data_IF_068837612243
#
_entry.id   IF_068837612243
#
_cell.length_a   1.000
_cell.length_b   1.000
_cell.length_c   1.000
_cell.angle_alpha   90.00
_cell.angle_beta   90.00
_cell.angle_gamma   90.00
#
_symmetry.space_group_name_H-M   'P 1'
#
loop_
_entity.id
_entity.type
_entity.pdbx_description
1 polymer ?
#
# COMPACT_ATOMS: atom_id res chain seq x y z
N UNK A 1 15.52 -29.82 -0.02
CA UNK A 1 16.41 -29.11 0.99
C UNK A 1 16.53 -28.04 0.94
N UNK A 2 16.74 -26.88 -0.04
CA UNK A 2 17.03 -25.57 -0.26
C UNK A 2 15.56 -24.95 0.82
N UNK A 3 13.91 -25.72 0.28
CA UNK A 3 12.89 -25.10 0.93
C UNK A 3 13.13 -25.15 2.42
N UNK A 4 13.08 -26.26 2.60
CA UNK A 4 12.58 -26.65 4.01
C UNK A 4 13.86 -25.91 4.75
N UNK A 5 14.87 -25.39 4.07
CA UNK A 5 16.14 -24.52 5.49
C UNK A 5 15.64 -22.91 4.93
N UNK A 6 14.75 -22.56 3.59
CA UNK A 6 14.59 -21.38 4.05
C UNK A 6 13.44 -21.08 4.82
N UNK A 7 12.46 -21.92 5.03
CA UNK A 7 11.08 -22.27 5.68
C UNK A 7 11.96 -21.87 7.88
N UNK A 8 12.67 -22.44 7.78
CA UNK A 8 13.18 -23.06 9.14
C UNK A 8 13.87 -21.61 9.23
N UNK A 9 14.41 -20.64 8.57
CA UNK A 9 15.00 -19.33 9.28
C UNK A 9 14.01 -18.21 8.74
N UNK A 10 12.96 -18.89 8.40
CA UNK A 10 11.55 -17.73 8.52
C UNK A 10 11.03 -17.96 10.19
N UNK A 11 11.03 -18.78 10.33
CA UNK A 11 10.53 -19.28 11.53
C UNK A 11 11.35 -18.94 12.75
N UNK A 12 12.63 -18.94 12.37
CA UNK A 12 14.02 -18.44 13.58
C UNK A 12 13.52 -17.48 13.34
N UNK A 13 13.69 -16.13 12.42
CA UNK A 13 13.30 -15.01 12.36
C UNK A 13 12.13 -13.91 12.83
N UNK A 14 11.03 -15.31 12.70
CA UNK A 14 9.68 -14.83 13.48
C UNK A 14 9.88 -15.05 15.29
N UNK A 15 10.62 -16.11 15.40
CA UNK A 15 10.83 -15.75 17.11
C UNK A 15 11.62 -15.07 17.63
N UNK A 16 12.29 -14.53 16.50
CA UNK A 16 13.63 -14.00 16.86
C UNK A 16 12.94 -12.28 17.01
N UNK A 17 11.74 -12.29 16.53
CA UNK A 17 10.68 -10.56 16.08
C UNK A 17 9.90 -10.74 17.64
N UNK A 18 9.43 -12.16 18.37
CA UNK A 18 8.38 -11.91 19.37
C UNK A 18 9.51 -12.19 20.64
N UNK A 19 11.29 -12.45 20.49
CA UNK A 19 12.09 -11.88 21.33
C UNK A 19 12.52 -10.54 21.51
N UNK A 20 12.55 -9.80 20.45
CA UNK A 20 12.45 -8.43 20.33
C UNK A 20 11.21 -7.67 21.04
N UNK A 21 10.33 -8.20 20.49
CA UNK A 21 9.36 -7.06 21.13
C UNK A 21 9.00 -7.53 22.20
N UNK A 22 9.08 -8.73 22.84
CA UNK A 22 9.10 -8.68 24.14
C UNK A 22 10.15 -8.65 25.24
N UNK A 23 11.36 -7.99 24.70
CA UNK A 23 12.83 -7.52 25.36
C UNK A 23 13.07 -6.28 24.97
N UNK A 24 12.94 -5.90 24.09
CA UNK A 24 13.12 -4.57 23.84
C UNK A 24 11.85 -3.25 23.31
N UNK A 25 11.07 -3.71 23.28
CA UNK A 25 9.66 -2.76 23.11
C UNK A 25 9.57 -2.11 24.45
N UNK A 26 9.31 -2.59 25.60
CA UNK A 26 8.74 -2.16 27.02
C UNK A 26 10.07 -1.31 27.27
N UNK A 27 11.09 -1.00 26.91
CA UNK A 27 12.23 -0.09 27.48
C UNK A 27 12.41 0.34 25.89
N UNK A 28 12.07 0.60 24.86
CA UNK A 28 12.54 1.54 23.65
C UNK A 28 11.24 2.45 23.72
N UNK A 29 12.14 3.80 23.27
CA UNK A 29 11.53 4.93 22.70
C UNK A 29 10.36 4.62 21.78
N UNK A 30 9.67 5.00 20.96
CA UNK A 30 8.60 4.99 20.11
C UNK A 30 9.69 4.68 18.81
N UNK A 31 10.56 5.70 18.51
CA UNK A 31 11.64 5.61 17.48
C UNK A 31 12.57 4.65 17.56
N UNK A 32 13.10 3.80 18.66
CA UNK A 32 13.98 3.10 18.47
C UNK A 32 12.65 1.52 17.85
N UNK A 33 11.22 1.90 18.68
CA UNK A 33 10.41 0.49 17.84
C UNK A 33 10.32 0.75 17.10
N UNK A 34 9.83 1.60 16.05
CA UNK A 34 9.91 1.97 14.31
C UNK A 34 11.43 1.51 13.71
N UNK A 35 11.90 1.40 14.09
CA UNK A 35 13.65 1.46 13.47
C UNK A 35 13.73 -0.05 14.13
N UNK A 36 13.72 -0.62 14.80
CA UNK A 36 13.46 -2.17 15.07
C UNK A 36 12.46 -3.19 13.89
N UNK A 37 11.10 -2.59 14.32
CA UNK A 37 10.12 -3.04 13.02
C UNK A 37 10.59 -2.54 11.23
N UNK A 38 11.21 -1.74 11.10
CA UNK A 38 11.69 -1.88 9.66
C UNK A 38 12.65 -2.63 9.54
N UNK A 39 13.69 -2.53 10.71
CA UNK A 39 14.91 -3.45 10.31
C UNK A 39 14.94 -5.35 10.38
N UNK A 40 13.62 -5.27 10.86
CA UNK A 40 13.05 -6.39 11.32
C UNK A 40 12.26 -6.97 9.91
N UNK A 41 11.56 -6.15 9.33
CA UNK A 41 10.17 -6.27 7.81
C UNK A 41 11.51 -6.32 6.90
N UNK A 42 12.72 -5.60 6.64
CA UNK A 42 13.86 -5.60 5.54
C UNK A 42 14.52 -6.90 5.96
N UNK A 43 14.58 -7.75 6.67
CA UNK A 43 14.96 -8.78 7.21
C UNK A 43 14.10 -10.31 6.41
N UNK A 44 13.19 -9.74 6.85
CA UNK A 44 11.92 -10.64 6.27
C UNK A 44 11.86 -10.80 4.37
N UNK A 45 11.63 -9.61 4.15
CA UNK A 45 12.14 -9.53 2.86
C UNK A 45 13.30 -10.29 2.24
N UNK A 46 14.42 -10.14 2.73
CA UNK A 46 15.78 -10.78 2.16
C UNK A 46 15.79 -12.07 2.21
N UNK A 47 14.79 -12.96 3.65
CA UNK A 47 14.30 -14.05 3.90
C UNK A 47 13.11 -14.82 2.66
N UNK A 48 12.78 -14.07 2.11
CA UNK A 48 11.86 -14.43 0.80
C UNK A 48 12.29 -13.94 -0.30
N UNK A 49 14.00 -13.65 -0.50
CA UNK A 49 14.40 -13.36 -1.66
C UNK A 49 13.94 -12.16 -2.22
N UNK A 50 13.48 -11.33 -1.65
CA UNK A 50 13.04 -10.10 -2.38
C UNK A 50 13.65 -8.90 -1.47
N UNK A 51 14.29 -8.08 -3.18
CA UNK A 51 15.07 -6.66 -2.94
C UNK A 51 13.22 -5.47 -2.92
N UNK A 52 13.77 -4.92 -2.14
CA UNK A 52 12.89 -3.17 -2.11
C UNK A 52 13.55 -2.44 -3.09
N UNK A 53 12.66 -1.61 -3.80
CA UNK A 53 13.27 -0.43 -4.67
C UNK A 53 11.92 0.01 -4.13
N UNK A 54 12.23 1.85 -3.94
CA UNK A 54 11.17 3.06 -3.25
C UNK A 54 11.76 4.11 -4.83
N UNK A 55 10.47 3.69 -5.41
CA UNK A 55 9.92 5.57 -5.97
C UNK A 55 9.62 6.93 -5.25
N UNK A 56 9.66 7.75 -5.89
CA UNK A 56 9.65 9.03 -5.23
C UNK A 56 9.45 9.27 -4.07
N UNK A 57 10.36 9.14 -2.88
CA UNK A 57 10.11 9.02 -1.40
C UNK A 57 10.09 9.85 -1.12
N UNK A 58 10.78 11.43 -2.40
CA UNK A 58 10.70 12.71 -1.38
C UNK A 58 9.37 13.20 -1.57
N UNK A 59 8.50 12.32 -1.84
CA UNK A 59 6.72 13.30 -1.48
C UNK A 59 6.08 12.56 -0.73
N UNK A 60 6.74 12.03 0.27
CA UNK A 60 6.10 11.06 1.64
C UNK A 60 6.01 12.45 2.48
N UNK A 61 4.90 12.12 3.03
CA UNK A 61 4.74 13.14 4.50
C UNK A 61 4.77 11.96 5.56
N UNK A 62 5.22 13.20 6.48
CA UNK A 62 6.13 12.53 8.00
C UNK A 62 5.30 12.18 9.02
N UNK A 63 4.28 12.80 9.35
CA UNK A 63 3.18 12.66 10.53
C UNK A 63 1.61 13.08 10.05
N UNK A 64 0.92 11.97 10.90
CA UNK A 64 -0.54 12.70 10.71
C UNK A 64 -1.31 12.38 9.51
N UNK A 65 -0.91 11.19 9.05
CA UNK A 65 -1.17 10.83 7.61
C UNK A 65 -1.86 9.31 7.21
N UNK A 66 -3.03 9.27 6.54
CA UNK A 66 -3.32 8.18 6.00
C UNK A 66 -2.76 7.50 4.74
N UNK A 67 -2.12 6.71 4.84
CA UNK A 67 -1.62 5.78 4.08
C UNK A 67 -2.18 5.45 3.33
N UNK A 68 -2.46 5.25 2.17
CA UNK A 68 -3.56 4.24 0.77
C UNK A 68 -2.90 3.47 0.06
N UNK A 69 -2.83 2.20 -0.09
CA UNK A 69 -2.08 1.50 -0.86
C UNK A 69 -2.82 -0.17 -1.63
N UNK A 70 -2.22 -0.14 -2.95
CA UNK A 70 -3.45 -1.13 -3.36
C UNK A 70 -2.78 -2.93 -2.16
N UNK A 71 -3.35 -4.05 -2.42
CA UNK A 71 -3.17 -5.42 -1.88
C UNK A 71 -3.41 -6.23 -2.68
N UNK A 72 -2.08 -7.09 -2.73
CA UNK A 72 -1.48 -8.06 -3.55
C UNK A 72 -1.38 -9.65 -2.38
N UNK A 73 -1.01 -8.73 -1.44
CA UNK A 73 -0.76 -10.29 -0.26
C UNK A 73 -0.30 -9.91 1.26
N UNK A 74 -0.22 -10.71 2.02
CA UNK A 74 0.21 -10.38 3.18
C UNK A 74 1.32 -10.19 3.86
N UNK A 75 2.37 -10.36 2.40
CA UNK A 75 3.94 -9.17 2.21
C UNK A 75 4.15 -8.12 1.93
N UNK A 76 2.88 -7.93 1.65
CA UNK A 76 2.96 -6.45 1.43
C UNK A 76 2.81 -5.10 2.54
N UNK A 77 2.50 -6.09 4.08
CA UNK A 77 2.77 -4.98 5.36
C UNK A 77 4.41 -5.37 5.76
N UNK A 78 5.26 -6.12 5.27
CA UNK A 78 6.55 -6.23 5.64
C UNK A 78 7.19 -4.83 4.05
N UNK A 79 6.85 -4.88 3.29
CA UNK A 79 6.90 -4.06 2.10
C UNK A 79 6.82 -2.89 2.76
N UNK A 80 5.62 -2.34 2.90
CA UNK A 80 5.28 -1.09 3.60
C UNK A 80 6.20 -0.84 4.96
N UNK A 81 6.11 -1.53 6.27
CA UNK A 81 7.24 -1.88 6.84
C UNK A 81 8.57 -1.79 6.77
N UNK A 82 9.51 -2.04 5.82
CA UNK A 82 10.35 -2.05 5.48
C UNK A 82 11.00 -0.69 4.69
N UNK A 83 9.98 -0.30 4.06
CA UNK A 83 9.89 1.37 3.66
C UNK A 83 10.00 2.20 4.81
N UNK A 84 8.70 2.11 5.72
CA UNK A 84 8.12 3.04 6.59
C UNK A 84 7.01 2.22 7.35
N UNK A 85 7.47 2.36 8.95
CA UNK A 85 6.88 1.30 9.26
C UNK A 85 5.55 2.35 10.17
N UNK A 86 4.56 1.67 9.56
CA UNK A 86 3.12 2.16 9.71
C UNK A 86 1.99 0.91 10.40
N UNK A 87 1.31 1.55 11.55
CA UNK A 87 0.35 0.72 12.10
C UNK A 87 -0.61 0.61 10.50
N UNK A 88 -1.69 -1.11 10.99
CA UNK A 88 -2.74 -1.16 9.63
C UNK A 88 -3.77 -1.09 10.45
N UNK A 89 -4.65 -1.03 9.99
CA UNK A 89 -5.93 -2.00 9.74
C UNK A 89 -6.48 -3.13 9.37
N UNK A 90 -6.43 -4.18 10.12
CA UNK A 90 -6.78 -5.74 9.81
C UNK A 90 -7.78 -6.00 10.42
N UNK A 91 -8.36 -7.23 9.41
CA UNK A 91 -9.62 -8.05 10.04
C UNK A 91 -9.56 -8.76 11.60
N UNK A 92 -10.31 -8.66 11.98
CA UNK A 92 -10.94 -9.33 13.45
C UNK A 92 -10.06 -10.80 13.38
N UNK A 93 -10.75 -11.48 12.48
CA UNK A 93 -9.88 -12.84 12.49
C UNK A 93 -8.16 -13.24 12.70
N UNK A 94 -7.67 -12.39 12.33
CA UNK A 94 -6.32 -11.75 12.12
C UNK A 94 -5.55 -11.98 14.11
N UNK A 95 -6.09 -11.16 14.63
CA UNK A 95 -5.75 -11.22 16.32
C UNK A 95 -5.90 -12.74 16.79
N UNK A 96 -6.71 -13.50 16.32
CA UNK A 96 -6.53 -14.82 16.95
C UNK A 96 -5.82 -16.04 15.97
N UNK A 97 -4.83 -15.68 15.41
CA UNK A 97 -3.79 -16.21 14.51
C UNK A 97 -2.71 -16.46 15.55
N UNK A 98 -2.07 -17.14 16.20
CA UNK A 98 -1.16 -17.68 16.85
C UNK A 98 0.42 -16.90 15.88
N UNK A 99 1.13 -15.77 17.09
CA UNK A 99 2.32 -15.42 16.64
C UNK A 99 1.89 -13.74 15.55
N UNK A 100 1.24 -14.08 15.00
CA UNK A 100 1.26 -13.09 13.53
C UNK A 100 -0.01 -12.21 14.54
N UNK A 101 -1.16 -12.90 15.17
CA UNK A 101 -2.18 -11.86 15.63
C UNK A 101 -1.47 -10.74 16.91
N UNK A 102 -0.54 -11.67 17.46
CA UNK A 102 0.44 -10.96 18.77
C UNK A 102 1.05 -9.91 18.09
N UNK A 103 2.06 -10.57 17.51
CA UNK A 103 3.34 -9.47 16.71
C UNK A 103 2.16 -8.32 16.25
N UNK A 104 1.29 -8.46 15.45
CA UNK A 104 0.57 -7.11 14.84
C UNK A 104 0.48 -6.41 16.03
N UNK A 105 -0.21 -7.21 17.11
CA UNK A 105 -0.94 -6.25 17.70
C UNK A 105 -0.25 -5.38 18.88
N UNK A 106 0.92 -5.73 19.06
CA UNK A 106 2.47 -5.19 19.41
C UNK A 106 2.90 -4.40 18.80
N UNK A 107 2.50 -3.93 17.63
CA UNK A 107 2.79 -2.80 16.51
C UNK A 107 1.80 -2.13 16.38
N UNK A 108 0.44 -1.93 16.62
CA UNK A 108 -0.44 -0.85 16.56
C UNK A 108 -1.40 -1.64 16.05
N UNK A 109 -1.66 -2.31 15.15
CA UNK A 109 -2.50 -3.29 14.29
C UNK A 109 -3.85 -2.65 14.77
N UNK A 110 -5.09 -2.01 14.14
CA UNK A 110 -6.34 -1.78 14.55
C UNK A 110 -7.02 -2.62 13.74
N UNK A 111 -7.73 -3.75 14.80
CA UNK A 111 -8.53 -4.85 14.28
C UNK A 111 -9.92 -4.23 14.26
N UNK A 112 -10.06 -4.85 13.13
CA UNK A 112 -11.91 -4.47 12.53
C UNK A 112 -12.86 -6.03 12.38
N UNK A 113 -14.00 -5.61 12.84
CA UNK A 113 -15.47 -6.80 12.61
C UNK A 113 -15.82 -6.39 11.19
N UNK A 114 -15.82 -5.82 9.75
CA UNK A 114 -16.34 -5.62 8.82
C UNK A 114 -17.81 -5.61 8.97
N UNK A 115 -18.71 -6.64 9.31
CA UNK A 115 -20.08 -6.67 9.52
C UNK A 115 -20.88 -6.00 10.51
N UNK A 116 -20.11 -5.40 11.40
CA UNK A 116 -20.49 -4.72 12.58
C UNK A 116 -20.45 -3.15 12.23
N UNK A 117 -21.83 -2.63 11.93
CA UNK A 117 -21.67 -1.16 11.66
C UNK A 117 -20.97 -0.37 12.86
N UNK A 118 -21.76 -0.74 13.84
CA UNK A 118 -21.21 0.06 15.15
C UNK A 118 -19.13 -0.12 15.54
N UNK A 119 -18.92 -0.91 15.27
CA UNK A 119 -17.54 -1.60 15.18
C UNK A 119 -16.93 -0.81 14.06
N UNK A 120 -17.72 -0.46 12.93
CA UNK A 120 -16.84 0.31 11.84
C UNK A 120 -16.24 1.80 12.38
N UNK A 121 -17.01 2.20 12.88
CA UNK A 121 -17.59 4.09 13.03
C UNK A 121 -16.98 3.51 14.40
N UNK A 122 -16.76 3.15 15.74
CA UNK A 122 -15.59 2.89 16.49
C UNK A 122 -13.96 3.12 16.15
N UNK A 123 -14.22 2.43 14.79
CA UNK A 123 -12.57 2.00 14.39
C UNK A 123 -11.89 3.37 13.35
N UNK A 124 -13.30 3.73 12.90
CA UNK A 124 -12.67 5.15 11.92
C UNK A 124 -12.74 6.43 13.22
N UNK A 125 -13.55 6.06 14.17
CA UNK A 125 -12.69 7.21 15.56
C UNK A 125 -11.72 6.95 15.71
N UNK A 126 -11.51 6.09 15.82
CA UNK A 126 -9.81 5.52 16.99
C UNK A 126 -8.97 5.77 15.71
N UNK A 127 -9.25 5.58 14.01
CA UNK A 127 -8.14 6.41 12.98
C UNK A 127 -7.62 7.57 13.35
N UNK A 128 -8.87 8.27 13.39
CA UNK A 128 -8.74 9.47 13.31
C UNK A 128 -8.57 10.53 14.30
N UNK A 129 -8.24 9.66 15.64
CA UNK A 129 -7.82 10.22 16.58
C UNK A 129 -6.02 10.12 16.66
N UNK A 130 -5.75 8.80 16.29
CA UNK A 130 -4.69 8.60 15.77
C UNK A 130 -3.52 9.47 15.11
N UNK A 131 -4.38 9.74 13.86
CA UNK A 131 -3.97 10.76 12.85
C UNK A 131 -3.75 12.19 13.36
N UNK A 132 -4.79 12.35 14.24
CA UNK A 132 -4.78 13.67 14.98
C UNK A 132 -3.58 13.82 15.94
N UNK A 133 -3.30 12.69 16.51
CA UNK A 133 -1.82 12.44 17.32
C UNK A 133 -0.83 12.63 16.41
N UNK A 134 -0.68 12.45 15.05
CA UNK A 134 0.72 12.71 14.22
C UNK A 134 1.07 11.47 14.11
N UNK A 135 0.16 10.53 14.49
CA UNK A 135 0.45 8.77 13.67
C UNK A 135 0.33 8.94 12.29
N UNK A 136 0.70 8.08 11.57
CA UNK A 136 0.86 7.07 10.53
C UNK A 136 -0.27 6.49 10.50
N UNK A 137 -1.58 5.94 9.36
CA UNK A 137 -2.44 4.58 9.35
C UNK A 137 -2.15 4.09 8.23
N UNK A 138 -1.71 2.61 7.71
CA UNK A 138 -2.35 2.27 6.52
C UNK A 138 -3.62 1.62 6.45
N UNK A 139 -4.03 1.45 5.55
CA UNK A 139 -5.24 1.16 5.17
C UNK A 139 -5.20 0.33 3.70
N UNK A 140 -5.73 -0.52 3.13
CA UNK A 140 -5.76 -0.99 2.14
C UNK A 140 -7.07 -1.22 1.56
N UNK A 141 -7.71 0.31 0.91
CA UNK A 141 -8.54 0.41 0.47
C UNK A 141 -9.46 -0.63 -0.35
N UNK A 142 -9.07 -1.82 -0.90
CA UNK A 142 -9.52 -2.52 -1.99
C UNK A 142 -9.94 -3.56 -1.03
N UNK A 143 -10.01 -3.74 0.18
CA UNK A 143 -10.51 -4.66 1.41
C UNK A 143 -10.25 -5.94 1.02
N UNK A 144 -9.57 -6.27 0.30
CA UNK A 144 -9.05 -7.69 0.07
C UNK A 144 -8.16 -8.05 -1.16
N UNK A 145 -7.05 -9.15 -1.07
CA UNK A 145 -5.96 -9.42 -1.82
C UNK A 145 -6.63 -9.80 -3.30
N UNK A 146 -5.93 -8.66 -4.34
CA UNK A 146 -5.76 -9.21 -5.50
C UNK A 146 -4.06 -9.87 -6.43
N UNK A 147 -4.17 -9.60 -7.61
CA UNK A 147 -3.15 -10.36 -7.92
C UNK A 147 -2.32 -9.32 -8.44
N UNK A 148 -2.39 -8.00 -7.90
CA UNK A 148 -1.33 -6.81 -8.51
C UNK A 148 -1.67 -6.29 -10.01
N UNK A 149 -1.98 -6.74 -10.68
CA UNK A 149 -2.41 -6.79 -12.52
C UNK A 149 -2.94 -5.70 -12.70
N UNK A 150 -4.16 -5.26 -12.32
CA UNK A 150 -5.20 -4.38 -12.04
C UNK A 150 -5.70 -4.13 -10.60
N UNK A 151 -6.06 -2.81 -10.38
CA UNK A 151 -6.39 -1.96 -8.68
C UNK A 151 -7.89 -2.96 -8.96
N UNK A 152 -8.41 -3.07 -7.63
CA UNK A 152 -9.71 -3.17 -7.28
C UNK A 152 -10.12 -1.72 -6.87
N UNK A 153 -11.75 -1.74 -7.17
CA UNK A 153 -12.59 -0.98 -6.64
C UNK A 153 -12.05 -0.14 -4.85
N UNK A 154 -11.36 0.61 -5.03
CA UNK A 154 -11.44 1.52 -3.92
C UNK A 154 -12.68 1.80 -2.94
N UNK A 155 -12.82 1.27 -1.17
CA UNK A 155 -13.71 1.76 -0.39
C UNK A 155 -13.88 3.13 -0.16
N UNK A 156 -14.35 3.72 -0.37
CA UNK A 156 -14.80 5.52 0.54
C UNK A 156 -15.05 5.61 1.86
N UNK A 157 -15.47 4.09 2.39
CA UNK A 157 -15.84 4.10 3.74
C UNK A 157 -14.13 4.05 4.83
N UNK A 158 -12.96 3.61 4.04
CA UNK A 158 -11.73 3.64 4.16
C UNK A 158 -10.76 4.93 4.61
N UNK A 159 -11.64 5.77 3.49
CA UNK A 159 -11.37 7.25 3.87
C UNK A 159 -11.96 8.31 4.78
N UNK A 160 -12.70 7.80 5.54
CA UNK A 160 -13.50 8.02 6.40
C UNK A 160 -12.94 9.15 8.18
N UNK A 161 -11.95 8.35 8.16
CA UNK A 161 -10.58 8.51 9.26
C UNK A 161 -10.10 10.05 8.63
N UNK A 162 -9.34 9.65 7.48
CA UNK A 162 -8.69 11.16 6.64
C UNK A 162 -9.52 12.48 6.78
N UNK A 163 -10.91 12.18 6.37
CA UNK A 163 -12.16 13.63 6.57
C UNK A 163 -12.29 13.69 7.72
N UNK A 164 -12.48 13.10 8.71
CA UNK A 164 -13.07 13.48 10.27
C UNK A 164 -11.81 13.55 10.65
N UNK A 165 -10.72 13.33 10.33
CA UNK A 165 -9.31 14.13 11.24
C UNK A 165 -8.95 15.72 10.42
N UNK A 166 -9.36 15.73 9.47
CA UNK A 166 -9.10 16.83 8.50
C UNK A 166 -7.73 16.69 7.87
N UNK A 167 -6.76 15.58 7.72
CA UNK A 167 -5.70 15.01 7.04
C UNK A 167 -5.24 14.38 6.17
N UNK A 168 -4.09 15.04 5.84
CA UNK A 168 -4.05 14.01 3.99
C UNK A 168 -3.82 12.73 3.50
N UNK A 169 -4.22 12.13 2.75
CA UNK A 169 -4.19 11.00 1.93
C UNK A 169 -2.81 10.91 0.98
N UNK A 170 -2.12 10.01 1.45
CA UNK A 170 -1.19 9.58 1.00
C UNK A 170 -1.07 8.33 0.02
N UNK A 171 -1.20 8.00 -0.96
CA UNK A 171 -1.35 7.06 -1.90
C UNK A 171 -0.25 6.53 -2.60
N UNK A 172 0.26 4.98 -2.20
CA UNK A 172 0.97 3.91 -2.54
C UNK A 172 0.92 3.03 -3.23
N UNK A 173 1.50 2.87 -4.26
CA UNK A 173 1.40 1.57 -5.47
C UNK A 173 2.66 0.97 -4.84
N UNK A 174 2.71 -0.48 -5.15
CA UNK A 174 3.31 -1.66 -4.80
C UNK A 174 2.95 -2.61 -6.11
N UNK A 175 4.01 -3.30 -6.33
CA UNK A 175 3.86 -4.26 -7.80
C UNK A 175 5.25 -4.98 -7.80
N UNK A 176 5.01 -6.14 -8.05
CA UNK A 176 6.43 -7.37 -7.83
C UNK A 176 6.74 -7.57 -9.13
N UNK A 177 7.83 -7.63 -9.40
CA UNK A 177 8.92 -8.00 -10.52
C UNK A 177 9.67 -9.11 -10.49
N UNK A 178 10.24 -9.93 -11.41
CA UNK A 178 10.13 -11.57 -11.48
C UNK A 178 12.24 -10.94 -11.90
N UNK A 179 12.95 -11.95 -11.33
CA UNK A 179 14.56 -11.81 -12.29
C UNK A 179 14.42 -11.28 -13.65
N UNK A 180 13.41 -11.79 -14.45
CA UNK A 180 14.01 -10.86 -16.09
C UNK A 180 12.97 -9.89 -16.17
N UNK A 181 12.57 -9.19 -15.21
CA UNK A 181 12.26 -7.72 -14.79
C UNK A 181 10.65 -7.78 -15.70
N UNK A 182 9.89 -8.82 -15.27
CA UNK A 182 8.57 -9.53 -15.82
C UNK A 182 7.56 -9.01 -14.59
N UNK A 183 6.28 -8.28 -14.90
CA UNK A 183 5.47 -8.19 -13.57
C UNK A 183 4.97 -9.63 -13.03
N UNK A 184 5.40 -9.95 -11.47
CA UNK A 184 5.22 -11.78 -11.01
C UNK A 184 3.93 -11.20 -9.72
N UNK A 185 3.23 -11.99 -10.44
CA UNK A 185 2.32 -12.16 -9.87
C UNK A 185 2.06 -13.83 -8.62
N UNK A 186 3.34 -13.75 -8.20
CA UNK A 186 3.70 -15.16 -7.36
C UNK A 186 3.55 -14.75 -5.82
N UNK A 187 3.60 -13.68 -5.39
CA UNK A 187 3.27 -13.24 -4.31
C UNK A 187 1.79 -12.84 -3.75
N UNK A 188 1.24 -13.08 -5.01
CA UNK A 188 -0.09 -13.21 -4.64
C UNK A 188 -1.21 -13.63 -3.88
N UNK A 189 -1.99 -13.40 -2.69
CA UNK A 189 -2.13 -14.29 -1.86
C UNK A 189 -4.35 -14.15 -2.15
N UNK A 190 -4.65 -14.71 -3.00
CA UNK A 190 -6.06 -15.00 -3.52
C UNK A 190 -6.80 -16.22 -3.59
N UNK A 191 -7.98 -16.18 -3.46
CA UNK A 191 -8.54 -17.57 -3.86
C UNK A 191 -8.36 -18.10 -2.61
N UNK A 192 -8.77 -19.40 -2.49
CA UNK A 192 -8.15 -20.34 -1.30
C UNK A 192 -7.28 -20.78 -0.46
N UNK A 193 -6.23 -19.93 -1.20
CA UNK A 193 -5.04 -20.22 -1.10
C UNK A 193 -4.86 -19.87 0.64
N UNK A 194 -3.55 -21.19 0.94
CA UNK A 194 -3.50 -21.01 2.62
C UNK A 194 -2.39 -19.90 2.94
N UNK A 195 -2.06 -19.90 3.97
CA UNK A 195 -0.76 -18.98 4.05
C UNK A 195 0.57 -20.03 4.03
N UNK A 196 0.59 -21.32 4.26
CA UNK A 196 1.40 -22.20 3.58
C UNK A 196 1.81 -22.17 2.32
N UNK A 197 0.64 -22.36 1.27
CA UNK A 197 0.89 -22.53 -0.09
C UNK A 197 1.31 -21.13 -0.58
N UNK A 198 0.98 -20.08 0.22
CA UNK A 198 1.35 -18.73 -0.71
C UNK A 198 2.77 -18.40 -0.34
N UNK A 199 3.39 -18.98 1.15
CA UNK A 199 4.40 -18.69 1.48
C UNK A 199 5.37 -19.69 0.38
N UNK A 200 5.18 -20.70 -0.22
CA UNK A 200 5.69 -21.64 -0.35
C UNK A 200 5.91 -21.33 -2.10
N UNK A 201 4.77 -20.68 -2.65
CA UNK A 201 4.89 -20.09 -4.19
C UNK A 201 5.85 -19.24 -3.94
N UNK A 202 5.82 -18.11 -3.28
CA UNK A 202 7.15 -16.81 -3.03
C UNK A 202 7.75 -17.32 -2.90
N UNK A 203 8.78 -18.40 -2.22
CA UNK A 203 9.75 -18.60 -1.75
C UNK A 203 10.01 -19.82 -2.80
N UNK A 204 9.76 -20.04 -3.91
CA UNK A 204 9.64 -20.98 -5.46
C UNK A 204 9.85 -20.09 -6.15
N UNK A 205 9.67 -18.87 -6.58
CA UNK A 205 9.15 -17.94 -7.66
C UNK A 205 10.89 -17.35 -7.60
N UNK A 206 11.67 -17.46 -6.56
CA UNK A 206 13.31 -17.06 -6.82
C UNK A 206 13.45 -16.12 -6.52
N UNK A 207 14.19 -14.80 -6.56
CA UNK A 207 14.28 -13.67 -6.74
C UNK A 207 13.21 -12.24 -7.16
N UNK A 208 13.00 -11.78 -6.39
CA UNK A 208 11.65 -11.09 -6.59
C UNK A 208 12.43 -9.34 -6.46
N UNK A 209 11.79 -8.21 -6.88
CA UNK A 209 11.75 -7.13 -6.77
C UNK A 209 10.13 -6.40 -5.88
N UNK A 210 10.02 -6.36 -5.09
CA UNK A 210 9.30 -5.41 -4.51
C UNK A 210 9.08 -3.67 -4.83
N UNK A 211 8.63 -3.23 -5.64
CA UNK A 211 8.35 -2.04 -6.28
C UNK A 211 7.55 -1.19 -4.93
N UNK A 212 7.82 0.27 -4.89
CA UNK A 212 6.88 0.95 -3.68
C UNK A 212 6.95 2.39 -4.68
N UNK A 213 6.18 2.56 -5.31
CA UNK A 213 5.92 4.31 -5.29
C UNK A 213 5.22 4.99 -4.57
N UNK A 214 5.81 6.03 -4.01
CA UNK A 214 5.11 6.96 -3.29
C UNK A 214 4.45 8.05 -4.18
N UNK A 215 2.96 7.89 -3.83
CA UNK A 215 1.95 9.19 -5.19
C UNK A 215 2.13 10.53 -4.12
N UNK A 216 1.89 11.86 -5.29
CA UNK A 216 1.77 12.84 -4.42
C UNK A 216 0.36 13.07 -3.69
N UNK A 217 0.96 13.76 -2.01
CA UNK A 217 -0.21 13.53 -0.93
C UNK A 217 -1.24 14.63 -1.90
N UNK A 218 -2.69 13.62 -1.00
CA UNK A 218 -3.90 13.98 -1.30
C UNK A 218 -3.74 15.43 -0.44
N UNK A 219 -4.63 16.55 -0.54
CA UNK A 219 -4.81 17.56 0.15
C UNK A 219 -6.21 16.71 1.14
N UNK A 220 -6.30 17.09 2.56
CA UNK A 220 -8.09 16.94 3.00
C UNK A 220 -8.32 17.47 2.12
N UNK A 221 -9.72 16.57 2.34
CA UNK A 221 -10.94 16.65 1.59
C UNK A 221 -12.03 16.47 2.76
N UNK A 222 -13.14 16.97 2.07
CA UNK A 222 -14.90 16.58 2.59
C UNK A 222 -15.26 15.83 2.61
N UNK A 223 -14.96 15.43 1.18
CA UNK A 223 -15.89 14.13 0.61
C UNK A 223 -14.87 13.05 0.57
N UNK A 224 -15.24 11.88 1.10
CA UNK A 224 -14.65 10.41 0.99
C UNK A 224 -14.19 9.82 -0.05
N UNK A 225 -15.62 9.71 -0.71
CA UNK A 225 -15.94 9.54 -2.54
C UNK A 225 -14.98 10.04 -3.48
N UNK A 226 -14.46 10.95 -2.92
CA UNK A 226 -13.85 11.98 -4.29
C UNK A 226 -12.46 11.85 -3.61
N UNK A 227 -12.09 11.79 -2.49
CA UNK A 227 -10.84 11.72 -2.06
C UNK A 227 -10.35 9.80 -2.37
N UNK A 228 -11.61 8.88 -2.62
CA UNK A 228 -11.41 7.65 -3.00
C UNK A 228 -10.78 7.36 -4.24
N UNK A 229 -11.89 8.33 -5.45
CA UNK A 229 -11.34 8.17 -6.68
C UNK A 229 -10.14 9.01 -6.87
N UNK A 230 -9.65 9.85 -6.38
CA UNK A 230 -8.17 11.10 -6.69
C UNK A 230 -6.92 9.42 -6.48
N UNK A 231 -7.20 9.26 -4.91
CA UNK A 231 -6.48 7.94 -4.83
C UNK A 231 -6.37 7.01 -5.61
N UNK A 232 -7.48 6.15 -5.89
CA UNK A 232 -7.52 5.10 -6.90
C UNK A 232 -6.88 5.59 -8.16
N UNK A 233 -6.98 6.74 -8.53
CA UNK A 233 -6.70 7.38 -9.51
C UNK A 233 -4.90 7.58 -9.96
N UNK A 234 -4.42 7.85 -8.36
CA UNK A 234 -3.41 7.92 -8.52
C UNK A 234 -2.25 6.87 -8.14
N UNK A 235 -2.75 5.42 -7.24
CA UNK A 235 -2.23 4.44 -7.39
C UNK A 235 -2.13 3.87 -9.36
N UNK A 236 -3.24 3.86 -9.24
CA UNK A 236 -3.68 3.29 -10.89
C UNK A 236 -2.42 4.48 -12.03
N UNK A 237 -2.22 5.33 -12.21
CA UNK A 237 -1.19 5.69 -13.00
C UNK A 237 -0.09 5.69 -12.25
N UNK A 238 0.19 4.89 -11.07
CA UNK A 238 1.49 4.78 -10.20
C UNK A 238 1.95 3.26 -11.10
N UNK A 239 0.81 2.37 -10.92
CA UNK A 239 0.61 0.39 -11.37
C UNK A 239 0.96 0.93 -12.53
N UNK A 240 0.32 1.56 -13.50
CA UNK A 240 0.40 1.71 -14.91
C UNK A 240 2.12 1.83 -15.28
N UNK A 241 2.80 3.09 -14.61
CA UNK A 241 3.88 3.36 -14.55
C UNK A 241 5.37 2.46 -14.54
N UNK A 242 4.49 1.32 -13.71
CA UNK A 242 5.35 0.74 -12.64
C UNK A 242 5.37 -0.60 -13.13
N UNK A 243 3.83 -0.67 -14.52
CA UNK A 243 4.17 -1.83 -15.27
C UNK A 243 5.31 -2.09 -16.62
N UNK A 244 5.49 -0.60 -16.71
CA UNK A 244 6.24 -0.25 -17.81
C UNK A 244 7.91 -0.36 -17.81
N UNK A 245 8.55 -1.45 -18.23
CA UNK A 245 9.81 -1.68 -18.15
C UNK A 245 10.98 -0.67 -18.62
N UNK A 246 10.58 0.01 -19.31
CA UNK A 246 11.35 0.76 -19.45
C UNK A 246 11.62 2.62 -18.64
N UNK A 247 10.08 2.98 -18.38
CA UNK A 247 10.58 3.52 -16.83
C UNK A 247 11.02 3.02 -15.76
N UNK A 248 10.89 1.86 -15.59
CA UNK A 248 11.78 1.01 -14.44
C UNK A 248 13.14 1.33 -14.79
N UNK A 249 13.50 0.82 -15.79
CA UNK A 249 14.66 1.07 -15.99
C UNK A 249 15.43 1.96 -16.02
N UNK A 250 15.33 3.07 -17.11
CA UNK A 250 15.40 4.94 -17.33
C UNK A 250 15.41 5.03 -15.52
N UNK A 251 14.47 5.15 -14.42
CA UNK A 251 14.18 5.75 -13.16
C UNK A 251 13.18 6.92 -13.66
N UNK A 252 12.22 6.77 -14.85
CA UNK A 252 11.58 7.50 -14.94
C UNK A 252 9.54 7.32 -14.52
N UNK A 253 9.97 6.79 -13.62
CA UNK A 253 8.49 5.99 -13.03
C UNK A 253 7.62 7.53 -12.40
N UNK A 254 8.28 8.77 -11.69
CA UNK A 254 7.42 9.65 -11.37
C UNK A 254 7.09 10.40 -12.71
N UNK A 255 7.81 10.41 -13.65
CA UNK A 255 7.27 11.37 -14.77
C UNK A 255 6.56 10.73 -15.64
N UNK A 256 6.48 9.32 -15.95
CA UNK A 256 5.51 8.30 -16.15
C UNK A 256 4.17 8.68 -15.84
N UNK A 257 4.29 8.27 -14.63
CA UNK A 257 3.04 8.37 -13.45
C UNK A 257 2.50 9.37 -13.75
N UNK A 258 2.92 11.04 -14.07
CA UNK A 258 2.47 12.32 -13.84
C UNK A 258 1.89 12.24 -15.48
N UNK A 259 2.80 11.57 -16.28
CA UNK A 259 2.12 11.41 -17.94
C UNK A 259 0.96 10.68 -17.92
N UNK A 260 0.33 9.64 -17.27
CA UNK A 260 -1.02 8.88 -16.85
C UNK A 260 -1.72 9.92 -16.10
N UNK A 261 -2.04 10.51 -15.65
CA UNK A 261 -2.55 11.47 -14.41
C UNK A 261 -2.75 12.80 -15.47
N UNK A 262 -2.37 13.42 -16.06
CA UNK A 262 -2.65 13.88 -17.14
C UNK A 262 -3.00 13.73 -18.47
N UNK A 263 -2.99 12.61 -18.77
CA UNK A 263 -3.66 11.98 -19.80
C UNK A 263 -4.97 11.73 -19.34
N UNK A 264 -5.19 11.02 -18.26
CA UNK A 264 -6.75 11.00 -17.77
C UNK A 264 -7.34 11.58 -17.45
N UNK A 265 -6.81 13.35 -17.06
CA UNK A 265 -7.78 14.24 -16.54
C UNK A 265 -7.84 15.02 -18.50
N UNK A 266 -7.08 15.31 -19.19
CA UNK A 266 -7.47 15.31 -20.31
C UNK A 266 -8.82 14.72 -21.02
N UNK A 267 -8.40 12.98 -21.07
CA UNK A 267 -9.83 12.55 -21.19
C UNK A 267 -11.28 12.81 -20.81
N UNK A 268 -10.76 13.16 -18.91
CA UNK A 268 -12.28 13.25 -18.65
C UNK A 268 -13.09 14.95 -19.54
N UNK A 269 -12.27 15.78 -19.48
CA UNK A 269 -12.38 17.00 -19.81
C UNK A 269 -12.26 17.37 -21.48
N UNK A 270 -12.91 16.53 -22.49
CA UNK A 270 -12.28 17.09 -23.64
C UNK A 270 -12.73 18.46 -23.65
N UNK A 271 -11.79 19.19 -25.13
CA UNK A 271 -11.97 20.63 -24.82
C UNK A 271 -12.85 20.35 -25.90
N UNK A 272 -14.03 20.92 -25.79
CA UNK A 272 -14.79 21.44 -27.48
C UNK A 272 -14.20 22.10 -28.45
N UNK A 273 -13.97 21.50 -29.74
CA UNK A 273 -13.41 21.92 -31.21
C UNK A 273 -13.67 23.72 -30.64
N UNK A 274 -12.56 24.38 -30.90
CA UNK A 274 -12.97 25.72 -31.12
C UNK A 274 -13.46 25.78 -32.56
N UNK A 275 -14.87 26.47 -31.97
CA UNK A 275 -15.22 26.68 -33.32
C UNK A 275 -14.77 27.73 -33.85
N UNK A 276 -14.77 27.19 -35.30
CA UNK A 276 -13.94 27.98 -37.03
C UNK A 276 -14.52 29.28 -36.77
N UNK A 277 -13.72 30.24 -36.55
CA UNK A 277 -13.91 31.44 -36.45
C UNK A 277 -14.68 31.93 -38.38
N UNK A 278 -14.43 31.86 -39.15
CA UNK A 278 -14.77 31.55 -40.51
C UNK A 278 -15.78 31.01 -41.18
N UNK A 279 -17.26 31.00 -40.24
CA UNK A 279 -18.43 30.92 -40.96
C UNK A 279 -19.21 32.52 -41.21
N UNK A 280 -18.22 32.53 -42.89
CA UNK A 280 -18.77 33.87 -43.42
C UNK A 280 -20.23 34.02 -43.61
N UNK A 281 -20.53 34.88 -42.91
CA UNK A 281 -22.83 35.19 -42.53
C UNK A 281 -22.35 36.32 -44.11
N UNK A 282 -22.52 35.59 -45.09
CA UNK A 282 -22.63 36.63 -46.00
C UNK A 282 -23.57 35.69 -47.42
N UNK A 283 -24.78 35.48 -47.66
CA UNK A 283 -25.76 35.42 -48.13
C UNK A 283 -27.18 35.42 -47.25
N UNK A 284 -27.65 36.50 -47.33
CA UNK A 284 -28.96 36.80 -48.34
C UNK A 284 -29.30 38.01 -48.07
N UNK A 285 -29.70 38.76 -49.53
CA UNK A 285 -30.36 40.01 -49.87
C UNK A 285 -31.70 39.58 -50.56
#
# INVERSE_FOLDING_TARGET
MKLAFRKIRLVVHLLHGMWVVWTRFPRGSAQQRLELNRAWSLRMLQLCGMRLVVHNDGARLDEGVLVVANHISWIDIYVINAWRPTPFVSKAEIRKWPVVGWLAQQLGTVFIQREKRSDAKRIMHELAERLNAGELMCVFPEGTTSDGVQLLPFHANMFQAAVSASRPVQPVCMMYEDAQGRQSTAPAYIGELSLGESLDALLRAGPLTAHVYVGAPLAPGADRRLLAAEAQASVGAALAALQDPEARRSGQIADRTQQFIDAAAAAENPQEPLADPDVDMTRHA
#
